data_IF_925185195937
#
_entry.id   IF_925185195937
#
_cell.length_a   1.000
_cell.length_b   1.000
_cell.length_c   1.000
_cell.angle_alpha   90.00
_cell.angle_beta   90.00
_cell.angle_gamma   90.00
#
_symmetry.space_group_name_H-M   'P 1'
#
loop_
_entity.id
_entity.type
_entity.pdbx_description
1 polymer ?
#
# COMPACT_ATOMS: atom_id res chain seq x y z
N UNK A 1 4.39 -8.28 28.01
CA UNK A 1 2.80 -9.58 27.58
C UNK A 1 3.63 -10.11 26.26
N UNK A 2 3.38 -11.04 25.95
CA UNK A 2 3.62 -11.10 24.14
C UNK A 2 2.82 -10.11 23.26
N UNK A 3 1.64 -10.06 23.61
CA UNK A 3 0.40 -9.48 22.67
C UNK A 3 1.43 -7.93 22.39
N UNK A 4 2.19 -7.06 23.28
CA UNK A 4 2.55 -5.60 23.55
C UNK A 4 3.13 -5.20 21.72
N UNK A 5 3.89 -6.38 21.21
CA UNK A 5 4.82 -5.74 19.92
C UNK A 5 4.29 -5.67 18.63
N UNK A 6 3.16 -6.81 18.69
CA UNK A 6 2.17 -6.70 17.95
C UNK A 6 1.15 -5.71 17.85
N UNK A 7 0.48 -5.40 18.77
CA UNK A 7 -0.37 -4.23 18.82
C UNK A 7 0.14 -2.90 18.93
N UNK A 8 1.43 -2.68 19.26
CA UNK A 8 2.03 -1.37 18.70
C UNK A 8 2.34 -1.27 17.30
N UNK A 9 2.80 -2.30 16.84
CA UNK A 9 3.32 -2.42 15.56
C UNK A 9 1.94 -1.84 14.78
N UNK A 10 0.99 -2.52 14.97
CA UNK A 10 -0.42 -2.30 14.69
C UNK A 10 -1.05 -1.07 14.49
N UNK A 11 -0.70 -0.28 15.38
CA UNK A 11 -1.15 1.08 15.57
C UNK A 11 0.07 1.55 14.96
N UNK A 12 1.02 1.80 14.87
CA UNK A 12 2.38 2.36 14.31
C UNK A 12 2.07 2.40 12.74
N UNK A 13 1.53 1.38 12.01
CA UNK A 13 0.96 1.27 10.82
C UNK A 13 0.08 1.53 10.42
N UNK A 14 -1.15 1.86 10.87
CA UNK A 14 -2.07 2.68 10.97
C UNK A 14 -2.33 3.92 11.40
N UNK A 15 -1.16 4.46 11.72
CA UNK A 15 -1.02 6.10 12.28
C UNK A 15 0.07 6.54 11.28
N UNK A 16 1.46 5.90 10.78
CA UNK A 16 2.23 5.91 9.68
C UNK A 16 0.99 6.02 8.23
N UNK A 17 -0.30 5.07 7.91
CA UNK A 17 -1.09 5.22 6.74
C UNK A 17 -1.76 7.01 6.63
N UNK A 18 -2.29 7.22 7.88
CA UNK A 18 -3.04 8.08 8.56
C UNK A 18 -2.39 9.28 8.28
N UNK A 19 -0.77 9.35 8.44
CA UNK A 19 -0.10 10.08 8.60
C UNK A 19 0.40 10.67 6.79
N UNK A 20 0.59 9.82 6.10
CA UNK A 20 0.81 9.97 4.58
C UNK A 20 -0.48 10.48 4.12
N UNK A 21 -1.93 10.20 4.25
CA UNK A 21 -3.13 10.63 4.05
C UNK A 21 -3.27 11.96 4.07
N UNK A 22 -2.87 12.87 5.26
CA UNK A 22 -2.70 13.95 5.47
C UNK A 22 -1.88 14.46 4.60
N UNK A 23 -0.50 14.27 4.47
CA UNK A 23 0.88 14.52 3.99
C UNK A 23 0.99 14.74 2.66
N UNK A 24 0.33 14.15 1.97
CA UNK A 24 0.35 13.68 0.20
C UNK A 24 -1.01 13.82 -0.21
N UNK A 25 -0.70 15.17 -1.18
CA UNK A 25 -2.45 15.11 -2.27
C UNK A 25 -2.61 14.03 -2.46
N UNK A 26 -4.14 13.77 -2.32
CA UNK A 26 -4.82 12.48 -3.13
C UNK A 26 -5.90 12.39 -3.03
N UNK A 27 -6.38 11.94 -3.87
CA UNK A 27 -7.78 11.89 -4.58
C UNK A 27 -8.50 10.74 -4.73
N UNK A 28 -9.32 10.09 -4.09
CA UNK A 28 -10.02 8.76 -3.58
C UNK A 28 -11.24 8.65 -5.21
N UNK A 29 -11.55 7.19 -5.58
CA UNK A 29 -11.89 6.97 -7.20
C UNK A 29 -13.26 7.89 -6.68
N UNK A 30 -14.41 8.63 -7.62
CA UNK A 30 -15.57 8.80 -7.37
C UNK A 30 -15.78 10.16 -7.33
N UNK A 31 -15.08 10.84 -6.11
CA UNK A 31 -14.62 11.75 -5.34
C UNK A 31 -14.10 13.14 -6.32
N UNK A 32 -14.86 13.83 -6.02
CA UNK A 32 -14.90 15.37 -7.03
C UNK A 32 -13.43 15.90 -6.41
N UNK A 33 -12.98 16.96 -7.44
CA UNK A 33 -11.56 17.81 -7.05
C UNK A 33 -11.34 18.65 -6.16
N UNK A 34 -12.48 18.70 -6.07
CA UNK A 34 -12.88 19.67 -4.73
C UNK A 34 -12.90 18.42 -2.53
N UNK A 35 -12.92 17.35 -3.43
CA UNK A 35 -13.01 16.55 -2.33
C UNK A 35 -11.48 15.81 -1.89
N UNK A 36 -10.23 16.55 -2.46
CA UNK A 36 -9.17 16.39 -2.64
C UNK A 36 -8.62 15.75 -1.11
N UNK A 37 -7.69 14.94 -0.67
CA UNK A 37 -6.91 15.10 0.88
C UNK A 37 -5.92 15.69 0.80
N UNK A 38 -4.84 16.27 1.85
CA UNK A 38 -3.79 16.31 1.98
C UNK A 38 -3.69 17.69 1.57
N UNK A 39 -2.58 18.50 1.01
CA UNK A 39 -1.68 19.72 0.85
C UNK A 39 -2.98 20.32 -0.11
N UNK A 40 -3.00 21.60 -0.22
CA UNK A 40 -3.49 22.26 -1.61
C UNK A 40 -2.78 21.99 -2.61
N UNK A 41 -3.01 22.29 -3.78
CA UNK A 41 -1.81 21.54 -5.01
C UNK A 41 -2.75 21.54 -6.32
N UNK A 42 -1.73 21.84 -6.98
CA UNK A 42 -2.64 22.09 -8.73
C UNK A 42 -2.44 20.80 -9.23
N UNK A 43 -2.20 19.79 -8.56
CA UNK A 43 -2.17 18.38 -9.87
C UNK A 43 -3.22 18.16 -10.21
N UNK A 44 -3.84 17.32 -11.06
CA UNK A 44 -5.08 17.27 -12.13
C UNK A 44 -5.68 16.23 -11.27
N UNK A 45 -6.79 15.96 -11.25
CA UNK A 45 -7.49 14.56 -10.37
C UNK A 45 -6.83 13.59 -11.03
N UNK A 46 -6.75 13.27 -12.39
CA UNK A 46 -6.01 11.59 -12.57
C UNK A 46 -4.63 11.82 -11.89
N UNK A 47 -3.74 12.87 -11.97
CA UNK A 47 -2.25 12.33 -10.79
C UNK A 47 -2.79 12.31 -8.97
N UNK A 48 -3.73 13.38 -8.63
CA UNK A 48 -3.98 12.81 -7.54
C UNK A 48 -4.59 11.39 -6.93
N UNK A 49 -5.35 10.86 -7.98
CA UNK A 49 -5.76 9.28 -8.10
C UNK A 49 -4.77 7.95 -8.24
N UNK A 50 -3.72 8.47 -9.11
CA UNK A 50 -2.33 7.94 -8.85
C UNK A 50 -1.51 7.93 -7.87
N UNK A 51 -1.39 8.94 -6.94
CA UNK A 51 -0.89 9.09 -5.64
C UNK A 51 -1.49 8.22 -4.57
N UNK A 52 -3.19 8.42 -4.70
CA UNK A 52 -3.86 7.54 -3.70
C UNK A 52 -3.83 6.27 -4.11
N UNK A 53 -3.70 5.49 -5.12
CA UNK A 53 -3.15 4.13 -5.29
C UNK A 53 -1.89 3.89 -4.82
N UNK A 54 -0.70 4.71 -5.29
CA UNK A 54 0.38 4.72 -4.81
C UNK A 54 0.89 4.07 -3.27
N UNK A 55 -0.09 4.90 -2.44
CA UNK A 55 -0.02 5.39 -1.26
C UNK A 55 -0.69 4.01 -0.15
N UNK A 56 -1.79 3.86 -1.25
CA UNK A 56 -1.72 1.93 -0.66
C UNK A 56 -1.34 0.83 -0.90
N UNK A 57 -0.35 0.79 -1.96
CA UNK A 57 0.82 0.11 -2.76
C UNK A 57 2.09 -0.13 -1.65
N UNK A 58 1.85 1.08 -0.68
CA UNK A 58 3.52 1.21 -0.33
C UNK A 58 3.14 -0.14 1.29
N UNK A 59 2.08 -0.39 1.88
CA UNK A 59 2.06 -1.81 2.89
C UNK A 59 2.01 -2.92 1.94
N UNK A 60 1.54 -3.08 1.11
CA UNK A 60 1.37 -4.42 0.66
C UNK A 60 2.82 -4.39 0.00
N UNK A 61 3.84 -3.78 -0.31
CA UNK A 61 4.93 -4.00 -0.40
C UNK A 61 5.66 -4.10 0.67
N UNK A 62 5.39 -3.20 1.53
CA UNK A 62 6.45 -3.68 3.07
C UNK A 62 5.73 -5.15 3.17
N UNK A 63 4.68 -5.73 3.03
CA UNK A 63 3.85 -7.08 3.86
C UNK A 63 4.81 -8.31 2.87
N UNK A 64 4.88 -8.08 1.95
CA UNK A 64 5.59 -9.00 1.05
C UNK A 64 7.25 -8.84 1.20
N UNK A 65 7.70 -7.57 1.42
CA UNK A 65 9.20 -7.82 1.83
C UNK A 65 9.42 -8.36 3.00
N UNK A 66 8.62 -7.82 4.42
CA UNK A 66 8.74 -8.49 5.33
C UNK A 66 8.64 -10.30 6.05
N UNK A 67 8.01 -10.84 4.84
CA UNK A 67 7.81 -12.05 4.43
C UNK A 67 8.35 -12.88 4.03
N UNK A 68 9.41 -12.53 3.38
CA UNK A 68 10.41 -12.71 2.55
C UNK A 68 11.94 -12.96 3.33
N UNK A 69 11.85 -11.13 3.61
CA UNK A 69 12.81 -11.25 4.61
C UNK A 69 12.85 -11.79 6.02
N UNK A 70 12.05 -12.06 6.73
CA UNK A 70 11.91 -13.12 8.27
C UNK A 70 12.22 -14.95 7.32
N UNK A 71 11.42 -15.08 5.88
CA UNK A 71 12.32 -16.50 5.88
C UNK A 71 13.66 -16.33 5.18
N UNK A 72 14.38 -15.50 5.04
CA UNK A 72 15.80 -15.43 4.89
C UNK A 72 16.40 -15.54 5.81
N UNK A 73 15.99 -14.36 7.29
CA UNK A 73 16.67 -15.45 8.19
C UNK A 73 16.35 -16.62 8.61
N UNK A 74 15.87 -17.38 8.34
CA UNK A 74 15.27 -19.05 9.19
C UNK A 74 14.36 -18.61 10.18
N UNK A 75 13.98 -17.62 10.38
CA UNK A 75 12.83 -17.61 11.27
C UNK A 75 11.74 -18.28 11.38
N UNK A 76 12.05 -19.02 12.54
CA UNK A 76 10.45 -20.26 13.18
C UNK A 76 9.76 -19.59 13.57
N UNK A 77 8.72 -18.50 12.81
CA UNK A 77 7.23 -17.97 13.02
C UNK A 77 5.96 -18.17 12.53
N UNK A 78 5.96 -19.43 11.58
CA UNK A 78 5.42 -19.69 11.17
C UNK A 78 4.75 -19.11 9.61
N UNK A 79 5.93 -18.65 9.21
CA UNK A 79 5.82 -18.33 7.79
C UNK A 79 6.63 -19.13 7.15
N UNK A 80 5.57 -19.54 6.12
CA UNK A 80 6.35 -20.89 4.99
C UNK A 80 6.43 -20.05 4.03
N UNK A 81 7.71 -21.15 3.02
CA UNK A 81 7.89 -20.73 1.91
C UNK A 81 6.67 -20.56 0.74
N UNK A 82 6.01 -21.09 0.65
CA UNK A 82 4.39 -21.49 0.36
C UNK A 82 3.62 -20.18 0.49
N UNK A 83 3.76 -19.92 2.27
CA UNK A 83 2.83 -18.62 2.65
C UNK A 83 3.31 -17.51 1.78
N UNK A 84 4.31 -16.95 2.54
CA UNK A 84 5.32 -15.80 1.00
C UNK A 84 4.87 -15.79 -0.34
N UNK A 85 5.02 -16.75 -1.06
CA UNK A 85 4.64 -16.92 -2.56
C UNK A 85 3.08 -16.59 -2.59
N UNK A 86 2.40 -17.70 -1.72
CA UNK A 86 0.65 -17.35 -1.89
C UNK A 86 0.60 -16.07 -1.69
N UNK A 87 1.15 -15.33 -0.67
CA UNK A 87 0.79 -13.55 -0.47
C UNK A 87 1.43 -13.10 -1.53
N UNK A 88 2.92 -12.90 -2.21
CA UNK A 88 3.13 -12.29 -3.33
C UNK A 88 1.96 -12.74 -4.74
N UNK A 89 1.62 -13.78 -4.94
CA UNK A 89 0.35 -13.98 -6.01
C UNK A 89 -0.63 -13.34 -5.72
N UNK A 90 -1.30 -13.49 -4.56
CA UNK A 90 -2.41 -12.89 -4.07
C UNK A 90 -2.09 -11.10 -4.42
N UNK A 91 -1.09 -10.44 -3.98
CA UNK A 91 -0.87 -9.34 -4.28
C UNK A 91 -0.81 -8.83 -6.00
N UNK A 92 -0.42 -9.64 -6.11
CA UNK A 92 -0.23 -9.57 -8.10
C UNK A 92 -1.70 -9.62 -8.45
N UNK A 93 -2.31 -10.36 -8.30
CA UNK A 93 -3.83 -10.74 -8.89
C UNK A 93 -4.66 -9.09 -8.49
N UNK A 94 -4.29 -8.42 -6.76
CA UNK A 94 -4.64 -7.67 -6.37
C UNK A 94 -4.45 -6.24 -6.96
N UNK A 95 -3.19 -6.29 -7.54
CA UNK A 95 -2.49 -5.30 -8.81
C UNK A 95 -3.48 -5.24 -9.94
N UNK A 96 -4.04 -5.90 -10.21
CA UNK A 96 -4.65 -6.15 -11.68
C UNK A 96 -5.91 -5.16 -11.34
N UNK A 97 -7.06 -5.34 -10.57
CA UNK A 97 -7.82 -4.43 -10.45
C UNK A 97 -7.73 -3.23 -9.94
N UNK A 98 -6.65 -3.12 -9.65
CA UNK A 98 -6.08 -1.54 -9.44
C UNK A 98 -5.75 -0.68 -10.23
N UNK A 99 -4.34 -1.58 -11.27
CA UNK A 99 -4.03 -0.69 -12.43
C UNK A 99 -4.81 -0.17 -13.44
N UNK A 100 -6.40 -1.10 -13.71
CA UNK A 100 -7.61 -0.84 -14.22
C UNK A 100 -8.14 0.70 -13.25
N UNK A 101 -8.17 0.62 -12.17
CA UNK A 101 -8.78 1.83 -11.55
C UNK A 101 -7.77 3.14 -11.46
N UNK A 102 -6.73 2.83 -12.13
CA UNK A 102 -5.93 4.25 -12.72
C UNK A 102 -6.19 4.45 -14.09
N UNK A 103 -6.40 3.13 -14.50
CA UNK A 103 -5.92 3.91 -16.20
C UNK A 103 -7.14 3.63 -16.59
N UNK A 104 -8.92 3.13 -16.16
CA UNK A 104 -9.82 3.77 -17.26
C UNK A 104 -10.43 5.01 -16.38
N UNK A 105 -9.98 6.12 -15.70
CA UNK A 105 -10.09 7.90 -15.70
C UNK A 105 -9.02 8.17 -16.56
N UNK A 106 -7.80 7.69 -16.68
CA UNK A 106 -7.11 8.37 -16.99
C UNK A 106 -7.54 8.17 -18.80
N UNK A 107 -7.94 7.35 -19.30
CA UNK A 107 -8.54 7.06 -20.87
C UNK A 107 -10.00 8.32 -20.97
N UNK A 108 -10.66 8.08 -20.05
CA UNK A 108 -11.05 9.27 -19.91
C UNK A 108 -11.35 10.66 -19.79
N UNK A 109 -9.89 10.79 -18.96
CA UNK A 109 -8.91 12.01 -18.95
C UNK A 109 -8.32 12.02 -20.98
N UNK A 110 -8.87 11.30 -21.94
CA UNK A 110 -8.35 11.48 -23.04
C UNK A 110 -6.64 10.89 -23.27
N UNK A 111 -6.34 10.47 -22.60
CA UNK A 111 -4.94 9.75 -22.88
C UNK A 111 -4.87 8.23 -23.36
N UNK A 112 -3.92 7.93 -23.98
CA UNK A 112 -4.03 6.41 -25.36
C UNK A 112 -4.22 5.34 -24.56
N UNK A 113 -4.58 4.90 -25.15
CA UNK A 113 -4.36 2.96 -24.08
C UNK A 113 -3.42 3.37 -23.77
N UNK A 114 -2.44 2.94 -24.30
CA UNK A 114 -0.66 2.76 -24.24
C UNK A 114 -0.67 3.44 -22.59
N UNK A 115 -0.68 4.76 -23.02
CA UNK A 115 -0.21 5.86 -21.50
C UNK A 115 -1.19 5.17 -20.57
N UNK A 116 -2.51 5.41 -20.57
CA UNK A 116 -3.38 5.11 -19.61
C UNK A 116 -3.13 3.59 -18.55
N UNK A 117 -2.48 2.28 -19.98
CA UNK A 117 -1.98 1.57 -19.17
C UNK A 117 -0.72 1.52 -18.18
N UNK A 118 0.19 2.13 -19.19
CA UNK A 118 1.65 3.05 -18.27
C UNK A 118 0.90 3.19 -17.10
N UNK A 119 0.49 4.59 -16.69
CA UNK A 119 -0.11 4.86 -15.43
C UNK A 119 -0.23 4.10 -14.48
N UNK A 120 -1.23 3.40 -14.79
CA UNK A 120 -1.78 2.08 -14.28
C UNK A 120 -0.93 1.19 -13.85
N UNK A 121 0.55 0.57 -14.21
CA UNK A 121 2.12 -0.20 -13.98
C UNK A 121 2.45 0.27 -12.99
N UNK A 122 2.85 1.87 -13.74
CA UNK A 122 3.59 3.05 -12.67
C UNK A 122 3.07 3.36 -11.35
N UNK A 123 1.31 2.89 -10.96
CA UNK A 123 1.25 3.55 -9.46
C UNK A 123 1.27 1.93 -8.46
N UNK A 124 1.89 0.77 -9.19
CA UNK A 124 2.22 0.07 -8.58
C UNK A 124 4.03 -0.38 -8.45
N UNK A 125 4.85 0.36 -9.08
CA UNK A 125 5.82 0.72 -8.80
C UNK A 125 6.58 0.51 -7.21
N UNK A 126 6.13 1.15 -6.61
CA UNK A 126 6.54 1.78 -5.20
C UNK A 126 5.99 0.18 -4.62
N UNK A 127 5.75 -0.75 -4.93
CA UNK A 127 5.41 -2.26 -3.96
C UNK A 127 7.21 -2.55 -3.99
N UNK A 128 7.87 -3.48 -5.25
CA UNK A 128 8.53 -3.38 -5.29
C UNK A 128 9.57 -2.70 -4.46
N UNK A 129 9.49 -1.42 -4.70
CA UNK A 129 10.19 -0.07 -3.83
C UNK A 129 10.83 -0.75 -2.50
N UNK A 130 8.82 -1.08 -1.73
CA UNK A 130 9.06 -1.30 -0.40
C UNK A 130 9.05 -3.06 -0.44
N UNK A 131 9.13 -3.76 -0.80
CA UNK A 131 9.49 -5.31 -0.72
C UNK A 131 10.75 -4.89 -0.27
N UNK A 132 11.65 -4.55 -1.17
CA UNK A 132 13.00 -4.53 -0.87
C UNK A 132 13.48 -3.68 0.60
N UNK A 133 12.71 -2.48 0.86
CA UNK A 133 13.07 -1.88 2.35
C UNK A 133 12.26 -2.75 3.38
N UNK A 134 11.22 -3.51 3.44
CA UNK A 134 10.53 -4.21 4.46
C UNK A 134 11.45 -5.39 4.37
N UNK A 135 12.51 -6.08 3.84
CA UNK A 135 12.85 -7.18 3.39
C UNK A 135 14.36 -7.01 4.11
N UNK A 136 14.98 -5.63 3.90
CA UNK A 136 16.22 -4.68 4.01
C UNK A 136 15.98 -4.59 5.91
N UNK A 137 14.99 -4.54 5.98
CA UNK A 137 14.51 -3.88 7.49
C UNK A 137 14.68 -5.12 8.64
N UNK A 138 13.81 -6.16 8.38
CA UNK A 138 13.86 -7.11 8.73
C UNK A 138 14.98 -8.16 8.58
N UNK A 139 16.03 -8.39 7.75
CA UNK A 139 17.10 -8.69 7.74
C UNK A 139 18.00 -8.14 8.45
N UNK A 140 18.16 -6.65 8.71
CA UNK A 140 19.58 -5.63 9.40
C UNK A 140 18.66 -6.12 11.01
N UNK A 141 17.43 -6.12 11.57
CA UNK A 141 16.98 -6.12 12.64
C UNK A 141 15.74 -7.02 13.35
N UNK A 142 16.34 -8.19 14.00
CA UNK A 142 15.92 -9.50 14.16
C UNK A 142 14.67 -8.47 14.78
N UNK A 143 14.91 -8.37 16.01
CA UNK A 143 14.01 -8.31 17.15
C UNK A 143 12.68 -7.73 16.73
N UNK A 144 12.44 -6.50 15.45
CA UNK A 144 11.62 -5.98 14.90
C UNK A 144 10.21 -6.64 14.50
N UNK A 145 10.53 -7.88 13.68
CA UNK A 145 9.73 -8.63 13.10
C UNK A 145 8.58 -8.45 13.56
N UNK A 146 8.24 -8.83 14.57
CA UNK A 146 6.56 -8.95 15.24
C UNK A 146 6.01 -7.75 15.27
N UNK A 147 6.82 -6.22 14.94
CA UNK A 147 5.98 -5.10 15.05
C UNK A 147 6.21 -4.58 13.59
N UNK A 148 6.72 -5.31 12.12
CA UNK A 148 7.14 -4.99 11.24
C UNK A 148 5.76 -5.55 10.27
N UNK A 149 5.51 -7.01 11.06
CA UNK A 149 4.18 -7.75 10.49
C UNK A 149 2.96 -7.15 10.92
N UNK A 150 2.95 -6.68 11.71
CA UNK A 150 1.53 -6.25 12.50
C UNK A 150 1.71 -4.90 11.99
N UNK A 151 2.70 -3.87 11.92
CA UNK A 151 2.91 -2.60 11.30
C UNK A 151 1.97 -2.55 9.48
N UNK A 152 2.65 -3.25 8.82
CA UNK A 152 2.33 -3.79 7.23
C UNK A 152 0.59 -4.07 7.73
N UNK A 153 0.41 -4.99 8.79
CA UNK A 153 -1.34 -5.36 8.49
C UNK A 153 -2.20 -4.00 8.93
N UNK A 154 -1.23 -3.39 10.35
CA UNK A 154 -2.18 -2.21 10.92
C UNK A 154 -2.26 -1.02 9.16
N UNK A 155 -1.31 -0.97 8.62
CA UNK A 155 -1.03 0.02 7.64
C UNK A 155 -2.52 -0.10 6.54
N UNK A 156 -2.73 -1.74 6.17
CA UNK A 156 -3.02 -2.27 5.12
C UNK A 156 -4.86 -1.84 5.65
N UNK A 157 -4.89 -2.25 6.83
CA UNK A 157 -6.04 -2.44 7.34
C UNK A 157 -6.80 -0.65 7.23
N UNK A 158 -5.99 0.47 7.43
CA UNK A 158 -6.47 1.83 7.13
C UNK A 158 -6.69 1.87 5.75
N UNK A 159 -5.63 1.53 5.09
CA UNK A 159 -5.81 1.56 3.53
C UNK A 159 -6.86 1.36 2.73
N UNK A 160 -7.07 0.19 3.13
CA UNK A 160 -7.95 -0.90 2.45
C UNK A 160 -9.49 -0.23 2.76
N UNK A 161 -9.72 0.02 4.30
CA UNK A 161 -10.88 1.19 4.79
C UNK A 161 -11.67 2.53 4.10
N UNK A 162 -10.02 3.18 3.55
CA UNK A 162 -10.66 4.75 2.90
C UNK A 162 -10.93 4.34 1.39
N UNK A 163 -10.12 3.03 0.79
CA UNK A 163 -10.65 3.15 -0.66
C UNK A 163 -11.52 2.33 -0.70
N UNK A 164 -12.22 1.62 0.30
CA UNK A 164 -13.53 0.20 -0.39
C UNK A 164 -15.31 1.20 0.36
N UNK A 165 -14.64 1.92 1.15
CA UNK A 165 -15.71 2.43 1.94
C UNK A 165 -15.81 4.15 1.77
N UNK A 166 -16.93 4.33 0.56
CA UNK A 166 -17.28 5.45 0.28
C UNK A 166 -17.63 6.30 1.52
N UNK A 167 -16.90 7.59 2.30
CA UNK A 167 -17.04 8.20 3.04
C UNK A 167 -18.12 9.39 2.98
N UNK A 168 -19.36 8.69 2.30
CA UNK A 168 -20.44 8.99 2.22
C UNK A 168 -21.41 8.91 3.14
N UNK A 169 -21.24 8.90 4.56
CA UNK A 169 -22.16 8.93 5.73
C UNK A 169 -21.63 9.94 6.85
N UNK A 170 -21.68 11.17 6.18
CA UNK A 170 -21.34 12.26 6.51
C UNK A 170 -22.49 13.44 6.15
#
# INVERSE_FOLDING_TARGET
PSFLPPAIGFFLGAFFIYFLDKKIPHLHLFQKIEQAEGPKTDLKKTELLVLAIAIHNIPEGLAVGVAFGALAQGMDLGITLGGAIALAIGMGLQNAPEGFAVSMPMRRAGFSRFKSWQWGQLSAIVEPIFAVIGAAIVISVYPILPYALAFAAGAMTVSYTHLTLPTTLQ
#
